data_IF_459223529329
#
_entry.id   IF_459223529329
#
_cell.length_a   1.000
_cell.length_b   1.000
_cell.length_c   1.000
_cell.angle_alpha   90.00
_cell.angle_beta   90.00
_cell.angle_gamma   90.00
#
_symmetry.space_group_name_H-M   'P 1'
#
loop_
_entity.id
_entity.type
_entity.pdbx_description
1 polymer ?
#
# COMPACT_ATOMS: atom_id res chain seq x y z
N UNK A 1 4.87 3.46 -22.16
CA UNK A 1 4.46 2.43 -21.10
C UNK A 1 5.61 1.97 -21.31
N UNK A 2 6.07 1.63 -20.12
CA UNK A 2 7.74 0.96 -19.95
C UNK A 2 7.03 -0.48 -19.12
N UNK A 3 7.07 -1.56 -19.34
CA UNK A 3 7.22 -2.87 -18.42
C UNK A 3 8.11 -3.20 -18.20
N UNK A 4 8.34 -3.31 -16.36
CA UNK A 4 9.08 -3.52 -15.42
C UNK A 4 8.93 -4.94 -14.85
N UNK A 5 10.15 -5.91 -15.33
CA UNK A 5 9.96 -7.03 -14.62
C UNK A 5 11.52 -7.64 -13.84
N UNK A 6 11.18 -7.96 -12.29
CA UNK A 6 12.14 -8.64 -11.89
C UNK A 6 12.40 -9.32 -11.04
N UNK A 7 13.15 -10.37 -11.05
CA UNK A 7 13.09 -11.16 -10.23
C UNK A 7 14.26 -11.33 -9.04
N UNK A 8 13.54 -11.44 -8.38
CA UNK A 8 14.42 -11.85 -6.73
C UNK A 8 14.15 -13.12 -5.75
N UNK A 9 14.87 -13.45 -5.21
CA UNK A 9 15.20 -14.73 -4.05
C UNK A 9 14.29 -13.98 -2.79
N UNK A 10 13.29 -15.19 -2.56
CA UNK A 10 12.39 -14.86 -1.66
C UNK A 10 12.84 -15.80 -0.43
N UNK A 11 13.65 -15.82 0.56
CA UNK A 11 13.97 -16.56 1.20
C UNK A 11 15.00 -17.79 0.91
N UNK A 12 15.27 -19.43 0.94
CA UNK A 12 16.17 -20.04 0.78
C UNK A 12 15.66 -20.73 -0.59
N UNK A 13 14.08 -21.05 -0.62
CA UNK A 13 13.44 -21.62 -1.82
C UNK A 13 12.66 -21.49 -2.79
N UNK A 14 12.10 -19.76 -2.92
CA UNK A 14 10.96 -19.27 -3.38
C UNK A 14 11.71 -18.28 -4.26
N UNK A 15 11.51 -18.18 -5.56
CA UNK A 15 11.42 -17.01 -6.45
C UNK A 15 10.66 -15.82 -6.33
N UNK A 16 10.73 -14.87 -6.29
CA UNK A 16 9.78 -13.89 -6.43
C UNK A 16 10.03 -12.91 -7.82
N UNK A 17 9.04 -13.03 -8.64
CA UNK A 17 8.99 -12.57 -9.97
C UNK A 17 7.78 -10.86 -9.57
N UNK A 18 8.53 -9.86 -9.46
CA UNK A 18 7.83 -8.12 -9.47
C UNK A 18 7.61 -8.12 -10.68
N UNK A 19 6.19 -7.68 -10.81
CA UNK A 19 6.05 -7.60 -12.94
C UNK A 19 5.24 -6.02 -12.46
N UNK A 20 5.25 -4.87 -13.05
CA UNK A 20 4.96 -3.59 -12.68
C UNK A 20 3.92 -3.76 -14.48
N UNK A 21 2.34 -3.49 -13.63
CA UNK A 21 1.80 -3.49 -14.98
C UNK A 21 0.99 -1.88 -15.29
N UNK A 22 1.07 -1.20 -16.32
CA UNK A 22 0.92 0.08 -16.30
C UNK A 22 -0.63 0.22 -16.48
N UNK A 23 -1.59 0.55 -15.53
CA UNK A 23 -2.58 0.91 -15.93
C UNK A 23 -3.12 1.87 -17.11
N UNK A 24 -3.69 1.78 -17.72
CA UNK A 24 -4.43 2.31 -19.25
C UNK A 24 -5.58 3.75 -19.06
N UNK A 25 -5.36 4.73 -18.68
CA UNK A 25 -6.56 5.92 -18.65
C UNK A 25 -7.54 5.60 -19.66
N UNK A 26 -9.25 5.80 -18.39
CA UNK A 26 -10.00 5.59 -19.28
C UNK A 26 -10.24 4.37 -19.77
N UNK A 27 -9.78 3.00 -19.21
CA UNK A 27 -10.29 1.52 -19.57
C UNK A 27 -10.73 1.35 -18.48
N UNK A 28 -11.52 0.34 -18.34
CA UNK A 28 -12.24 0.13 -17.21
C UNK A 28 -11.66 -1.63 -16.63
N UNK A 29 -10.84 -2.02 -17.51
CA UNK A 29 -10.60 -3.43 -17.85
C UNK A 29 -8.88 -3.44 -18.52
N UNK A 30 -7.83 -4.06 -17.98
CA UNK A 30 -6.59 -4.12 -18.57
C UNK A 30 -6.58 -5.75 -18.95
N UNK A 31 -6.29 -6.39 -19.57
CA UNK A 31 -5.74 -7.72 -19.92
C UNK A 31 -4.09 -7.76 -20.14
N UNK A 32 -3.33 -8.37 -19.47
CA UNK A 32 -1.71 -8.44 -19.91
C UNK A 32 -1.89 -10.09 -20.19
N UNK A 33 -0.67 -10.26 -20.97
CA UNK A 33 0.03 -11.72 -21.04
C UNK A 33 1.50 -11.82 -20.58
N UNK A 34 1.89 -12.99 -19.73
CA UNK A 34 3.09 -12.90 -19.40
C UNK A 34 3.70 -14.12 -19.81
N UNK A 35 4.43 -13.92 -20.33
CA UNK A 35 5.16 -15.30 -20.96
C UNK A 35 6.41 -15.83 -20.15
N UNK A 36 6.86 -16.85 -19.26
CA UNK A 36 7.76 -16.52 -18.49
C UNK A 36 8.22 -18.24 -19.08
N UNK A 37 9.94 -18.13 -19.20
CA UNK A 37 10.35 -19.43 -19.82
C UNK A 37 11.56 -19.39 -18.23
N UNK A 38 11.50 -20.91 -17.48
CA UNK A 38 12.57 -20.99 -16.97
C UNK A 38 13.58 -22.12 -17.31
N UNK A 39 14.68 -21.82 -17.06
CA UNK A 39 15.85 -22.95 -17.16
C UNK A 39 16.69 -23.24 -15.73
N UNK A 40 16.40 -25.04 -16.06
CA UNK A 40 16.39 -25.46 -14.74
C UNK A 40 17.92 -26.20 -15.41
N UNK A 41 19.18 -26.20 -14.19
CA UNK A 41 19.96 -27.03 -14.40
C UNK A 41 19.85 -28.74 -14.36
N UNK A 42 20.15 -29.82 -14.80
CA UNK A 42 19.80 -30.92 -15.15
C UNK A 42 19.96 -31.52 -13.88
N UNK A 43 20.99 -31.28 -12.55
CA UNK A 43 21.22 -31.47 -11.22
C UNK A 43 19.97 -31.34 -10.49
N UNK A 44 19.15 -30.57 -11.15
CA UNK A 44 17.12 -30.18 -10.31
C UNK A 44 16.35 -30.91 -10.73
N UNK A 45 16.86 -31.91 -11.21
CA UNK A 45 15.86 -33.12 -12.28
C UNK A 45 14.36 -32.61 -12.40
N UNK A 46 14.14 -31.64 -12.57
CA UNK A 46 12.83 -31.04 -12.90
C UNK A 46 12.70 -31.29 -14.33
N UNK A 47 11.66 -32.28 -14.24
CA UNK A 47 10.83 -33.11 -15.51
C UNK A 47 9.61 -32.85 -15.69
N UNK A 48 8.71 -32.98 -16.40
CA UNK A 48 7.13 -33.42 -16.46
C UNK A 48 6.79 -34.00 -15.64
N UNK A 49 7.10 -35.53 -15.54
CA UNK A 49 6.77 -36.37 -14.27
C UNK A 49 7.24 -36.42 -13.23
N UNK A 50 8.54 -35.01 -12.60
CA UNK A 50 8.23 -34.84 -11.18
C UNK A 50 8.41 -33.45 -11.10
N UNK A 51 7.99 -32.45 -11.40
CA UNK A 51 7.49 -31.06 -11.17
C UNK A 51 7.37 -30.31 -12.92
N UNK A 52 6.65 -31.01 -13.47
CA UNK A 52 5.42 -30.52 -14.53
C UNK A 52 4.50 -29.02 -14.18
N UNK A 53 4.15 -29.08 -15.46
CA UNK A 53 3.51 -27.76 -15.41
C UNK A 53 2.07 -27.59 -14.13
N UNK A 54 1.41 -28.68 -14.13
CA UNK A 54 0.09 -28.19 -13.22
C UNK A 54 0.63 -28.26 -11.52
N UNK A 55 2.40 -29.09 -11.45
CA UNK A 55 2.79 -28.55 -10.18
C UNK A 55 3.46 -27.43 -9.93
N UNK A 56 3.76 -26.84 -11.14
CA UNK A 56 4.19 -25.29 -10.72
C UNK A 56 3.34 -24.11 -11.20
N UNK A 57 2.28 -24.69 -11.43
CA UNK A 57 0.95 -23.51 -11.07
C UNK A 57 0.21 -24.14 -9.61
N UNK A 58 0.67 -24.76 -9.72
CA UNK A 58 -0.27 -25.32 -8.04
C UNK A 58 0.58 -24.52 -7.05
N UNK A 59 1.85 -24.03 -7.11
CA UNK A 59 3.30 -23.92 -6.00
C UNK A 59 3.25 -22.25 -6.33
N UNK A 60 2.37 -21.90 -7.40
CA UNK A 60 2.87 -20.25 -8.02
C UNK A 60 1.63 -19.37 -7.35
N UNK A 61 2.11 -18.77 -6.05
CA UNK A 61 0.97 -17.67 -5.53
C UNK A 61 1.18 -16.59 -6.26
N UNK A 62 -0.12 -15.91 -6.44
CA UNK A 62 0.45 -14.25 -6.66
C UNK A 62 -0.63 -13.04 -6.38
N UNK A 63 0.12 -11.88 -5.86
CA UNK A 63 -0.19 -10.86 -4.85
C UNK A 63 -0.42 -10.05 -6.30
N UNK A 64 -1.60 -9.58 -6.03
CA UNK A 64 -1.87 -8.13 -7.09
C UNK A 64 -1.58 -7.25 -5.98
N UNK A 65 -0.65 -6.04 -6.17
CA UNK A 65 -0.78 -4.87 -5.42
C UNK A 65 -1.20 -3.38 -6.04
N UNK A 66 -1.48 -2.84 -6.08
CA UNK A 66 -1.59 -1.31 -6.65
C UNK A 66 -0.13 -0.49 -6.14
N UNK A 67 0.55 0.12 -6.88
CA UNK A 67 1.22 0.77 -6.25
C UNK A 67 0.28 1.82 -6.30
N UNK A 68 0.20 2.29 -5.07
CA UNK A 68 -0.15 3.53 -4.76
C UNK A 68 0.55 4.77 -5.26
N UNK A 69 -0.30 6.01 -5.66
CA UNK A 69 0.59 7.03 -6.25
C UNK A 69 1.28 7.81 -5.06
N UNK A 70 2.10 8.06 -4.92
CA UNK A 70 2.91 8.99 -4.13
C UNK A 70 2.14 10.37 -4.02
N UNK A 71 1.45 10.31 -2.55
CA UNK A 71 0.49 11.66 -2.31
C UNK A 71 1.59 11.93 -1.18
N UNK A 72 1.86 13.25 -0.52
CA UNK A 72 2.59 13.61 0.47
C UNK A 72 1.58 13.30 1.75
N UNK A 73 2.27 13.40 2.61
CA UNK A 73 1.01 13.69 3.67
C UNK A 73 0.16 14.91 4.08
N UNK A 74 0.84 15.97 3.48
CA UNK A 74 -0.17 16.90 3.89
C UNK A 74 -1.49 17.08 3.25
N UNK A 75 -1.49 16.42 1.88
CA UNK A 75 -2.87 16.35 0.99
C UNK A 75 -3.54 15.53 1.62
N UNK A 76 -2.58 14.64 2.28
CA UNK A 76 -3.63 13.06 2.84
C UNK A 76 -4.80 13.77 4.11
N UNK A 77 -4.19 14.97 4.82
CA UNK A 77 -4.92 15.56 6.20
C UNK A 77 -5.84 16.52 5.62
N UNK A 78 -6.05 16.90 4.29
CA UNK A 78 -6.63 18.24 3.73
C UNK A 78 -8.32 17.58 3.38
N UNK A 79 -8.71 18.43 4.26
CA UNK A 79 -10.46 17.95 4.06
C UNK A 79 -11.42 18.39 2.37
N UNK A 80 -10.27 19.14 1.65
CA UNK A 80 -11.20 19.62 0.37
C UNK A 80 -10.50 18.51 -0.97
N UNK A 81 -9.76 17.63 -0.39
CA UNK A 81 -9.08 16.88 -1.23
C UNK A 81 -9.76 15.43 -1.39
N UNK A 82 -10.55 15.84 -2.12
CA UNK A 82 -11.29 14.22 -2.42
C UNK A 82 -10.61 13.16 -3.02
N UNK A 83 -9.59 13.32 -3.50
CA UNK A 83 -8.13 12.37 -3.46
C UNK A 83 -7.13 12.00 -2.61
N UNK A 84 -7.81 12.12 -1.42
CA UNK A 84 -7.32 11.12 0.13
C UNK A 84 -7.78 10.59 0.33
N UNK A 85 -7.94 9.36 0.29
CA UNK A 85 -8.63 8.12 1.02
C UNK A 85 -8.83 8.59 2.55
N UNK A 86 -8.19 9.45 3.25
CA UNK A 86 -8.38 9.49 4.75
C UNK A 86 -9.59 10.66 4.63
N UNK A 87 -10.25 11.89 4.09
CA UNK A 87 -11.19 12.65 3.63
C UNK A 87 -12.26 11.83 3.06
N UNK A 88 -11.79 10.78 1.93
CA UNK A 88 -13.03 9.65 1.57
C UNK A 88 -13.91 9.01 2.75
N UNK A 89 -12.87 8.06 3.64
CA UNK A 89 -12.75 7.60 4.65
C UNK A 89 -14.24 8.57 5.86
N UNK A 90 -14.02 9.30 5.61
CA UNK A 90 -14.57 10.22 6.93
C UNK A 90 -15.98 11.19 6.43
N UNK A 91 -15.88 11.46 4.75
CA UNK A 91 -16.87 11.45 4.21
C UNK A 91 -17.80 10.45 3.85
N UNK A 92 -17.87 9.42 4.21
CA UNK A 92 -18.77 8.23 3.62
C UNK A 92 -18.98 7.93 4.88
N UNK A 93 -18.52 7.99 6.40
CA UNK A 93 -18.42 7.80 7.53
C UNK A 93 -20.01 8.72 7.76
N UNK A 94 -19.85 10.01 6.94
CA UNK A 94 -20.57 11.09 7.93
C UNK A 94 -21.79 11.17 6.78
N UNK A 95 -21.72 11.03 5.86
CA UNK A 95 -22.89 11.06 5.03
C UNK A 95 -23.67 9.63 4.82
N UNK A 96 -23.41 8.31 5.49
CA UNK A 96 -24.21 7.08 5.24
C UNK A 96 -24.48 6.36 6.39
N UNK A 97 -25.37 7.03 7.25
CA UNK A 97 -25.57 6.09 8.43
C UNK A 97 -26.16 4.85 8.75
N UNK A 98 -26.01 4.07 7.74
CA UNK A 98 -25.90 2.82 7.31
C UNK A 98 -25.77 2.11 6.31
N UNK A 99 -24.62 1.70 6.70
CA UNK A 99 -23.16 0.91 5.67
C UNK A 99 -24.13 -0.52 5.00
N UNK A 100 -24.29 -0.13 3.74
CA UNK A 100 -24.51 -1.91 2.83
C UNK A 100 -23.43 -2.24 2.94
N UNK A 101 -23.25 -3.51 2.87
CA UNK A 101 -21.76 -4.46 2.51
C UNK A 101 -21.11 -4.04 1.36
N UNK A 102 -21.52 -3.48 0.24
CA UNK A 102 -20.69 -2.51 -0.87
C UNK A 102 -19.87 -0.88 -0.19
N UNK A 103 -20.81 -0.39 0.64
CA UNK A 103 -19.97 0.61 0.94
C UNK A 103 -18.71 0.06 2.21
N UNK A 104 -18.90 -0.54 2.94
CA UNK A 104 -18.27 -1.58 3.89
C UNK A 104 -17.05 -2.15 3.10
N UNK A 105 -17.16 -2.77 1.81
CA UNK A 105 -15.80 -3.39 1.00
C UNK A 105 -15.00 -2.08 0.40
N UNK A 106 -16.04 -1.24 0.41
CA UNK A 106 -15.06 0.03 -0.03
C UNK A 106 -14.65 0.88 0.62
N UNK A 107 -14.78 1.14 2.08
CA UNK A 107 -14.13 1.32 3.11
C UNK A 107 -12.91 0.69 3.24
N UNK A 108 -12.92 -0.42 3.60
CA UNK A 108 -11.94 -1.60 3.44
C UNK A 108 -10.74 -1.40 2.42
N UNK A 109 -11.38 -0.71 1.00
CA UNK A 109 -10.48 -0.74 0.30
C UNK A 109 -9.36 0.67 0.49
N UNK A 110 -10.43 2.03 1.21
CA UNK A 110 -9.91 2.95 1.11
C UNK A 110 -9.19 2.90 2.61
N UNK A 111 -9.04 1.97 3.40
CA UNK A 111 -8.59 2.07 4.45
C UNK A 111 -6.68 1.55 4.37
N UNK A 112 -7.06 0.39 3.48
CA UNK A 112 -5.77 -0.05 2.87
C UNK A 112 -5.10 0.65 2.07
N UNK A 113 -5.67 1.65 1.35
CA UNK A 113 -4.79 2.87 0.31
C UNK A 113 -4.64 3.33 1.13
N UNK A 114 -4.86 3.82 2.59
CA UNK A 114 -4.50 4.94 3.21
C UNK A 114 -3.04 4.25 4.24
N UNK A 115 -3.05 3.25 4.13
CA UNK A 115 -1.84 2.39 5.02
C UNK A 115 -1.13 2.46 3.79
N UNK A 116 -0.86 2.03 2.90
CA UNK A 116 0.22 2.14 1.96
C UNK A 116 0.82 3.61 1.18
N UNK A 117 0.19 4.26 1.34
CA UNK A 117 0.04 5.53 1.07
C UNK A 117 1.02 6.44 1.86
N UNK A 118 0.14 6.07 3.38
CA UNK A 118 1.32 6.78 4.56
C UNK A 118 2.58 5.90 4.63
N UNK A 119 2.86 4.29 4.75
CA UNK A 119 3.88 3.29 4.93
C UNK A 119 5.13 3.97 3.49
N UNK A 120 4.83 4.37 2.82
CA UNK A 120 5.19 4.51 1.51
C UNK A 120 5.51 5.90 1.90
N UNK A 121 5.27 6.93 1.90
CA UNK A 121 6.03 8.19 2.55
C UNK A 121 6.44 8.58 3.25
N UNK A 122 6.42 7.79 4.62
CA UNK A 122 6.67 7.17 5.59
C UNK A 122 8.66 7.48 4.83
N UNK A 123 8.78 6.13 4.35
CA UNK A 123 10.32 5.74 3.88
C UNK A 123 10.89 6.27 2.80
N UNK A 124 9.79 6.96 2.18
CA UNK A 124 10.40 7.94 0.73
C UNK A 124 10.89 9.20 1.55
N UNK A 125 10.22 9.88 2.35
CA UNK A 125 10.58 11.30 3.33
C UNK A 125 11.82 10.98 3.91
N UNK A 126 11.91 10.13 4.71
CA UNK A 126 12.92 9.36 5.47
C UNK A 126 14.62 9.74 4.37
N UNK A 127 14.28 9.18 3.63
CA UNK A 127 15.61 8.46 2.62
C UNK A 127 15.49 9.98 1.68
N UNK A 128 14.74 10.62 1.63
CA UNK A 128 15.14 12.46 0.95
C UNK A 128 15.48 13.35 2.06
N UNK A 129 15.12 12.94 3.40
CA UNK A 129 15.92 13.74 4.45
C UNK A 129 17.46 13.46 4.69
N UNK A 130 17.54 12.02 4.40
CA UNK A 130 19.21 11.59 4.46
C UNK A 130 20.08 12.05 3.37
N UNK A 131 19.26 11.99 2.39
CA UNK A 131 20.09 12.53 1.02
C UNK A 131 19.88 14.14 0.88
N UNK A 132 19.36 15.01 1.38
CA UNK A 132 19.36 16.13 1.48
C UNK A 132 21.05 16.59 2.42
N UNK A 133 20.75 15.96 4.22
CA UNK A 133 21.85 15.83 4.75
C UNK A 133 22.91 15.55 3.91
N UNK A 134 23.19 14.18 2.97
CA UNK A 134 24.78 14.04 2.56
C UNK A 134 24.72 14.89 1.41
N UNK A 135 24.04 15.54 1.01
CA UNK A 135 24.42 16.80 0.31
C UNK A 135 24.52 18.13 0.59
N UNK A 136 24.92 18.22 2.30
CA UNK A 136 24.87 19.20 2.97
C UNK A 136 23.96 20.39 3.08
N UNK A 137 22.54 19.99 2.17
CA UNK A 137 21.73 21.61 2.45
C UNK A 137 21.91 22.12 3.36
N UNK A 138 21.07 23.33 3.87
CA UNK A 138 21.12 24.03 4.59
C UNK A 138 20.93 23.39 5.67
N UNK A 139 21.20 23.53 7.25
CA UNK A 139 20.75 22.83 8.08
C UNK A 139 19.29 23.38 8.50
N UNK A 140 18.94 24.42 8.70
CA UNK A 140 17.37 25.66 8.83
C UNK A 140 16.77 24.80 7.92
N UNK A 141 16.85 24.52 6.37
CA UNK A 141 15.86 23.62 5.51
C UNK A 141 16.05 22.42 6.09
N UNK A 142 16.41 21.64 6.61
CA UNK A 142 16.44 20.51 6.93
C UNK A 142 15.81 20.21 8.29
N UNK A 143 16.12 21.07 9.14
CA UNK A 143 15.17 21.03 10.45
C UNK A 143 13.48 21.62 10.03
N UNK A 144 13.66 22.48 8.91
CA UNK A 144 11.87 22.72 8.62
C UNK A 144 11.13 21.71 8.11
N UNK A 145 12.05 20.95 7.45
CA UNK A 145 11.66 19.65 7.09
C UNK A 145 10.89 18.62 7.74
N UNK A 146 11.55 18.30 8.39
CA UNK A 146 11.87 17.55 9.52
C UNK A 146 10.61 17.65 10.51
N UNK A 147 10.55 18.80 10.68
CA UNK A 147 9.27 19.48 11.64
C UNK A 147 8.01 19.07 10.89
N UNK A 148 7.95 20.15 9.89
CA UNK A 148 7.03 19.59 9.20
C UNK A 148 6.28 17.87 9.14
N UNK A 149 7.58 17.08 8.84
CA UNK A 149 6.86 15.94 8.52
C UNK A 149 6.70 15.28 9.87
N UNK A 150 7.21 15.94 10.78
CA UNK A 150 6.43 15.19 12.03
C UNK A 150 5.32 15.90 12.50
N UNK A 151 4.77 17.00 12.32
CA UNK A 151 3.72 18.08 12.15
C UNK A 151 2.66 17.13 11.64
N UNK A 152 3.34 16.38 10.53
CA UNK A 152 1.82 16.17 9.54
C UNK A 152 1.83 14.63 10.00
N UNK A 153 2.64 13.77 10.46
CA UNK A 153 2.74 12.32 11.15
C UNK A 153 1.44 12.72 11.71
N UNK A 154 1.76 13.37 12.51
CA UNK A 154 0.78 13.85 14.25
C UNK A 154 -0.65 13.64 13.72
N UNK A 155 -0.56 14.56 12.27
CA UNK A 155 -2.06 15.07 12.08
C UNK A 155 -2.86 14.23 11.75
N UNK A 156 -2.33 13.36 11.25
CA UNK A 156 -2.67 12.30 10.31
C UNK A 156 -2.90 11.10 11.50
N UNK A 157 -2.05 10.25 12.37
CA UNK A 157 -2.58 10.08 13.33
C UNK A 157 -3.84 10.48 13.94
N UNK A 158 -3.81 11.17 14.66
CA UNK A 158 -4.90 12.12 15.65
C UNK A 158 -5.95 11.81 14.57
N UNK A 159 -6.01 12.43 13.60
CA UNK A 159 -7.28 12.39 12.45
C UNK A 159 -7.65 11.11 12.22
N UNK A 160 -6.85 9.38 12.10
CA UNK A 160 -7.62 8.38 11.87
C UNK A 160 -7.87 7.53 13.00
N UNK A 161 -7.00 8.06 14.10
CA UNK A 161 -7.37 7.58 15.28
C UNK A 161 -8.65 8.14 15.97
N UNK A 162 -9.50 9.24 15.78
CA UNK A 162 -10.23 9.96 15.95
C UNK A 162 -11.47 9.23 15.38
N UNK A 163 -11.46 8.43 14.26
CA UNK A 163 -12.55 7.46 14.01
C UNK A 163 -12.91 6.13 14.43
N UNK A 164 -12.11 5.89 15.47
CA UNK A 164 -12.17 4.93 16.58
C UNK A 164 -13.91 4.77 16.56
N UNK A 165 -14.33 5.72 17.43
CA UNK A 165 -15.89 5.90 17.94
C UNK A 165 -16.63 5.23 16.78
N UNK A 166 -16.53 5.46 15.72
CA UNK A 166 -17.36 5.62 14.32
C UNK A 166 -17.04 4.03 13.51
N UNK A 167 -16.35 3.02 14.01
CA UNK A 167 -15.90 2.03 13.90
C UNK A 167 -16.40 0.55 14.72
N UNK A 168 -17.03 1.27 16.21
CA UNK A 168 -17.68 0.40 16.83
C UNK A 168 -18.90 0.69 17.27
N UNK A 169 -19.76 1.66 15.85
CA UNK A 169 -21.03 1.60 15.70
C UNK A 169 -21.63 0.48 15.28
N UNK A 170 -23.03 -0.11 15.67
CA UNK A 170 -23.57 -1.65 15.11
C UNK A 170 -23.69 -1.84 13.99
N UNK A 171 -24.10 -1.13 13.33
CA UNK A 171 -23.98 -0.91 11.72
C UNK A 171 -22.51 -1.46 10.50
N UNK A 172 -21.11 -1.62 11.74
CA UNK A 172 -20.18 -1.82 11.39
C UNK A 172 -20.03 -3.23 11.43
N UNK A 173 -19.86 -3.95 10.18
CA UNK A 173 -19.09 -5.50 10.22
C UNK A 173 -17.83 -5.75 10.80
N UNK A 174 -17.42 -6.78 11.56
CA UNK A 174 -16.16 -7.22 11.87
C UNK A 174 -14.97 -6.95 11.04
N UNK A 175 -14.78 -7.05 9.83
CA UNK A 175 -14.32 -7.20 9.03
C UNK A 175 -13.55 -5.92 8.63
N UNK A 176 -14.44 -4.53 8.41
CA UNK A 176 -14.01 -3.52 8.31
C UNK A 176 -13.65 -3.16 10.16
N UNK A 177 -13.86 -3.40 11.26
CA UNK A 177 -13.32 -3.11 12.35
C UNK A 177 -11.58 -3.55 12.49
N UNK A 178 -11.87 -5.18 12.04
CA UNK A 178 -9.93 -5.59 11.86
C UNK A 178 -9.51 -4.85 10.61
N UNK A 179 -10.02 -4.36 9.61
CA UNK A 179 -9.20 -3.38 8.98
C UNK A 179 -8.59 -1.82 9.74
N UNK A 180 -9.80 -1.51 9.79
CA UNK A 180 -9.22 -0.39 10.94
C UNK A 180 -8.50 -0.57 12.35
N UNK A 181 -8.51 -1.83 12.75
CA UNK A 181 -7.13 -1.70 13.95
C UNK A 181 -6.19 -2.35 13.36
N UNK A 182 -6.12 -2.96 12.37
CA UNK A 182 -4.77 -3.58 12.01
C UNK A 182 -4.05 -2.37 10.82
N UNK A 183 -4.68 -1.16 10.43
CA UNK A 183 -4.26 -0.27 10.19
C UNK A 183 -3.83 0.37 11.43
N UNK A 184 -4.28 1.12 11.94
CA UNK A 184 -3.84 1.54 13.15
C UNK A 184 -2.68 1.49 13.87
N UNK A 185 -2.67 0.00 14.10
CA UNK A 185 -1.33 -0.77 14.33
C UNK A 185 -0.31 -0.47 13.13
N UNK A 186 -0.48 -0.77 11.76
CA UNK A 186 0.64 -0.49 11.21
C UNK A 186 1.11 1.14 10.81
N UNK A 187 0.17 2.09 11.54
CA UNK A 187 0.43 3.15 10.83
C UNK A 187 1.33 3.30 12.39
N UNK A 188 1.56 3.32 14.03
CA UNK A 188 2.22 2.85 14.87
C UNK A 188 3.92 2.64 14.53
N UNK A 189 3.41 1.15 14.24
CA UNK A 189 4.85 0.74 14.10
C UNK A 189 5.50 1.18 12.63
N UNK A 190 5.14 1.84 11.63
CA UNK A 190 5.55 2.01 10.49
C UNK A 190 6.51 4.16 10.89
N UNK A 191 5.37 4.22 12.10
CA UNK A 191 5.89 5.76 12.56
C UNK A 191 7.12 5.59 13.26
N UNK A 192 7.18 4.17 13.91
CA UNK A 192 8.20 3.77 15.35
C UNK A 192 9.57 3.31 14.98
N UNK A 193 9.87 3.24 13.67
CA UNK A 193 10.58 2.05 13.26
C UNK A 193 11.73 3.41 12.38
#
# INVERSE_FOLDING_TARGET
>A
MEYHCRIRNHGRQQLELEVDYPLVPNQPKTAYSLEALLFTPASMNITGSRYGVEAFFHNLVTYTRYTVAPMPLALLIDPDNDKSPLTRIVRRLDTTPILSSKDQEELVYEIKTLSNIYAFQLRRRIALIGESMARREPEALIDTTVEQFVTNIGLVLERYRGLHTRFLEPGIDEFLREAYRWTDELLSLVTER
#
